data_IF_797849376607
#
_entry.id   IF_797849376607
#
_cell.length_a   1.000
_cell.length_b   1.000
_cell.length_c   1.000
_cell.angle_alpha   90.00
_cell.angle_beta   90.00
_cell.angle_gamma   90.00
#
_symmetry.space_group_name_H-M   'P 1'
#
loop_
_entity.id
_entity.type
_entity.pdbx_description
1 polymer ?
#
# COMPACT_ATOMS: atom_id res chain seq x y z
N UNK A 1 11.79 1.37 11.43
CA UNK A 1 11.24 1.31 9.97
C UNK A 1 10.52 2.81 9.55
N UNK A 2 11.27 2.88 8.45
CA UNK A 2 10.71 4.24 7.47
C UNK A 2 9.72 3.90 7.10
N UNK A 3 8.60 5.09 5.99
CA UNK A 3 7.38 4.49 6.14
C UNK A 3 7.86 5.23 4.16
N UNK A 4 7.34 5.13 3.13
CA UNK A 4 6.92 5.87 1.77
C UNK A 4 6.59 6.38 1.97
N UNK A 5 7.05 7.55 1.22
CA UNK A 5 6.51 8.79 1.17
C UNK A 5 5.73 9.15 -0.45
N UNK A 6 6.50 8.32 -1.63
CA UNK A 6 6.64 8.14 -2.74
C UNK A 6 7.30 6.77 -3.54
N UNK A 7 6.59 6.74 -4.55
CA UNK A 7 7.03 5.40 -4.99
C UNK A 7 8.51 5.42 -5.55
N UNK A 8 9.35 6.86 -5.62
CA UNK A 8 10.83 6.49 -5.91
C UNK A 8 11.29 6.16 -4.50
N UNK A 9 10.35 5.90 -3.29
CA UNK A 9 10.92 5.58 -2.23
C UNK A 9 11.17 4.37 -2.42
N UNK A 10 11.11 3.28 -3.21
CA UNK A 10 10.80 1.88 -3.30
C UNK A 10 11.94 1.77 -4.28
N UNK A 11 11.80 2.60 -5.22
CA UNK A 11 12.87 2.38 -6.28
C UNK A 11 12.89 3.56 -7.05
N UNK A 12 14.01 4.36 -7.31
CA UNK A 12 13.91 5.13 -7.79
C UNK A 12 13.46 5.59 -9.58
N UNK A 13 13.93 4.34 -10.17
CA UNK A 13 13.04 3.85 -11.67
C UNK A 13 11.52 4.02 -11.98
N UNK A 14 10.70 4.50 -10.50
CA UNK A 14 9.40 4.65 -10.50
C UNK A 14 9.10 5.77 -10.85
N UNK A 15 10.16 7.08 -10.71
CA UNK A 15 9.92 8.20 -10.93
C UNK A 15 9.05 8.83 -11.97
N UNK A 16 8.06 9.52 -11.82
CA UNK A 16 7.43 9.86 -13.05
C UNK A 16 7.20 8.47 -13.59
N UNK A 17 6.30 7.61 -12.73
CA UNK A 17 5.63 6.24 -13.22
C UNK A 17 3.98 7.03 -13.96
N UNK A 18 4.01 6.44 -15.33
CA UNK A 18 2.17 6.32 -15.64
C UNK A 18 1.21 6.36 -14.63
N UNK A 19 0.37 7.42 -14.85
CA UNK A 19 -0.88 7.32 -13.91
C UNK A 19 -1.75 6.47 -14.18
N UNK A 20 -1.59 5.89 -15.78
CA UNK A 20 -2.28 4.55 -16.26
C UNK A 20 -2.20 3.42 -15.68
N UNK A 21 -0.78 3.50 -15.12
CA UNK A 21 -0.06 2.08 -15.05
C UNK A 21 0.05 1.68 -13.43
N UNK A 22 -0.51 0.41 -13.38
CA UNK A 22 -0.09 -0.16 -11.64
C UNK A 22 1.38 -0.86 -11.74
N UNK A 23 1.78 -0.41 -10.68
CA UNK A 23 3.42 -1.07 -10.20
C UNK A 23 3.17 -2.30 -9.44
N UNK A 24 3.35 -3.50 -9.97
CA UNK A 24 3.34 -4.82 -9.16
C UNK A 24 4.35 -5.00 -8.69
N UNK A 25 5.34 -4.85 -7.67
CA UNK A 25 6.53 -5.62 -7.21
C UNK A 25 6.64 -7.08 -7.30
N UNK A 26 7.62 -7.87 -8.28
CA UNK A 26 7.98 -8.89 -8.83
C UNK A 26 8.81 -9.33 -7.81
N UNK A 27 9.12 -8.90 -6.72
CA UNK A 27 9.77 -9.42 -5.61
C UNK A 27 8.69 -10.31 -4.53
N UNK A 28 7.43 -9.94 -4.68
CA UNK A 28 6.49 -10.30 -3.91
C UNK A 28 6.05 -11.70 -4.17
N UNK A 29 6.02 -11.81 -5.42
CA UNK A 29 6.10 -13.49 -6.05
C UNK A 29 7.71 -14.11 -6.08
N UNK A 30 8.80 -14.04 -6.22
CA UNK A 30 9.55 -14.31 -6.02
C UNK A 30 10.57 -14.77 -5.26
N UNK A 31 10.65 -14.30 -3.97
CA UNK A 31 11.22 -14.01 -2.21
C UNK A 31 10.83 -14.84 -1.58
N UNK A 32 11.31 -15.70 -1.11
CA UNK A 32 11.00 -16.56 0.42
C UNK A 32 10.50 -15.85 1.29
N UNK A 33 10.70 -14.66 1.72
CA UNK A 33 10.22 -14.32 3.13
C UNK A 33 8.74 -13.74 2.57
N UNK A 34 8.00 -13.66 0.94
CA UNK A 34 6.52 -13.37 0.85
C UNK A 34 6.28 -14.54 0.16
N UNK A 35 6.25 -15.96 0.23
CA UNK A 35 5.55 -16.69 -0.34
C UNK A 35 4.17 -16.99 -0.03
N UNK A 36 3.91 -16.42 1.46
CA UNK A 36 3.04 -16.60 1.79
C UNK A 36 1.80 -15.48 1.28
N UNK A 37 1.82 -14.62 0.47
CA UNK A 37 1.23 -14.02 -0.01
C UNK A 37 0.29 -14.59 -1.69
N UNK A 38 -0.15 -14.29 -1.56
CA UNK A 38 -1.42 -14.87 -2.84
C UNK A 38 -1.32 -13.35 -3.71
N UNK A 39 -2.05 -13.63 -5.22
CA UNK A 39 -2.21 -12.40 -6.03
C UNK A 39 -3.08 -11.45 -5.87
N UNK A 40 -4.53 -11.76 -4.80
CA UNK A 40 -5.07 -10.55 -4.42
C UNK A 40 -4.18 -9.86 -3.13
N UNK A 41 -3.51 -10.29 -2.34
CA UNK A 41 -3.19 -9.21 -1.41
C UNK A 41 -2.26 -8.75 -2.05
N UNK A 42 -1.01 -9.22 -2.94
CA UNK A 42 -0.34 -8.50 -3.54
C UNK A 42 -1.01 -7.80 -4.69
N UNK A 43 -1.92 -7.47 -5.38
CA UNK A 43 -2.76 -6.85 -6.15
C UNK A 43 -3.16 -5.18 -5.16
N UNK A 44 -3.97 -6.05 -4.11
CA UNK A 44 -4.03 -4.78 -3.33
C UNK A 44 -2.67 -3.75 -2.28
N UNK A 45 -1.91 -4.44 -2.26
CA UNK A 45 -0.22 -3.84 -2.24
C UNK A 45 -0.13 -3.21 -3.00
N UNK A 46 -0.37 -3.40 -4.24
CA UNK A 46 0.36 -2.62 -5.77
C UNK A 46 -0.57 -1.35 -5.86
N UNK A 47 -2.26 -1.51 -5.50
CA UNK A 47 -3.12 -0.31 -5.24
C UNK A 47 -3.16 0.31 -4.03
N UNK A 48 -2.12 0.43 -3.14
CA UNK A 48 -2.12 1.32 -2.15
C UNK A 48 -0.91 1.72 -2.70
N UNK A 49 0.37 1.14 -3.41
CA UNK A 49 1.49 1.46 -3.64
C UNK A 49 0.76 2.86 -4.92
N UNK A 50 0.03 2.16 -5.69
CA UNK A 50 -1.00 3.03 -6.57
C UNK A 50 -0.95 4.87 -6.20
N UNK A 51 -1.52 4.99 -4.90
CA UNK A 51 -1.49 6.23 -4.23
C UNK A 51 -0.49 6.88 -3.49
N UNK A 52 0.68 6.23 -4.12
CA UNK A 52 1.53 7.38 -3.27
C UNK A 52 2.09 8.19 -5.09
N UNK A 53 2.24 7.36 -5.98
CA UNK A 53 2.16 8.36 -7.34
C UNK A 53 1.18 9.65 -7.29
N UNK A 54 -0.11 9.58 -6.67
CA UNK A 54 -0.96 10.53 -6.81
C UNK A 54 -0.34 12.06 -5.81
N UNK A 55 -0.87 13.03 -6.28
CA UNK A 55 -0.34 14.00 -5.97
C UNK A 55 -1.05 14.14 -4.32
N UNK A 56 -0.57 15.14 -4.06
CA UNK A 56 -1.47 15.32 -2.21
C UNK A 56 -2.79 15.95 -2.29
N UNK A 57 -3.83 15.50 -1.77
CA UNK A 57 -5.26 15.72 -2.13
C UNK A 57 -5.71 15.71 -0.78
N UNK A 58 -5.49 14.87 0.61
CA UNK A 58 -6.10 14.72 1.48
C UNK A 58 -7.01 13.97 1.62
N UNK A 59 -7.26 13.69 0.24
CA UNK A 59 -8.51 12.85 -0.03
C UNK A 59 -8.04 11.25 0.17
N UNK A 60 -7.09 10.99 -0.56
CA UNK A 60 -6.25 9.69 -1.26
C UNK A 60 -4.81 9.40 -0.45
N UNK A 61 -4.35 10.57 -0.28
CA UNK A 61 -3.11 11.01 0.45
C UNK A 61 -2.87 12.04 1.46
N UNK A 62 -2.01 11.86 2.37
CA UNK A 62 -2.02 13.05 3.67
C UNK A 62 -0.63 12.55 4.24
N UNK A 63 -0.42 13.79 4.95
CA UNK A 63 0.40 13.83 6.06
C UNK A 63 0.16 13.71 7.78
N UNK A 64 0.92 12.83 8.91
CA UNK A 64 -0.19 13.55 10.05
C UNK A 64 1.15 13.89 10.71
N UNK A 65 1.14 14.52 11.91
CA UNK A 65 1.67 15.82 12.47
C UNK A 65 3.16 15.66 12.36
N UNK A 66 3.98 14.32 11.92
CA UNK A 66 4.87 14.66 11.86
C UNK A 66 5.73 14.45 11.04
N UNK A 67 4.73 14.69 9.64
CA UNK A 67 5.58 14.79 8.11
C UNK A 67 5.34 12.98 7.70
N UNK A 68 4.79 12.17 8.18
CA UNK A 68 4.93 10.83 7.70
C UNK A 68 3.39 11.02 6.74
N UNK A 69 3.81 10.65 5.82
CA UNK A 69 2.60 10.40 4.56
C UNK A 69 1.80 9.03 4.96
N UNK A 70 0.63 8.85 4.67
CA UNK A 70 0.02 8.29 4.65
C UNK A 70 -1.45 7.99 3.22
N UNK A 71 -1.98 6.82 2.91
CA UNK A 71 -3.44 6.89 2.42
C UNK A 71 -4.43 6.62 2.47
N UNK A 72 -5.26 6.78 1.88
CA UNK A 72 -6.69 6.63 2.21
C UNK A 72 -7.32 5.12 1.40
N UNK A 73 -7.94 4.18 1.70
CA UNK A 73 -8.70 3.42 1.11
C UNK A 73 -9.97 3.07 1.69
N UNK A 74 -10.97 3.31 1.12
CA UNK A 74 -12.21 3.44 2.25
C UNK A 74 -12.37 1.65 1.42
N UNK A 75 -13.03 0.92 2.37
CA UNK A 75 -12.79 -0.28 2.48
C UNK A 75 -14.16 -1.04 1.27
N UNK A 76 -15.10 -0.16 0.86
CA UNK A 76 -16.33 0.01 0.00
C UNK A 76 -15.71 -0.14 -1.61
N UNK A 77 -14.74 0.63 -1.75
CA UNK A 77 -13.85 1.32 -2.68
C UNK A 77 -13.26 -0.04 -3.00
N UNK A 78 -12.49 -0.82 -2.11
CA UNK A 78 -11.39 -1.63 -2.64
C UNK A 78 -12.27 -3.05 -2.65
N UNK A 79 -13.68 -3.58 -2.20
CA UNK A 79 -14.44 -4.30 -2.68
C UNK A 79 -14.88 -4.01 -4.13
N UNK A 80 -15.39 -2.98 -4.19
CA UNK A 80 -15.76 -2.63 -6.07
C UNK A 80 -15.22 -2.97 -6.79
N UNK A 81 -13.43 -2.64 -7.24
CA UNK A 81 -12.18 -2.67 -7.29
C UNK A 81 -12.15 -3.96 -7.47
N UNK A 82 -11.38 -4.90 -5.72
CA UNK A 82 -11.28 -6.31 -6.43
C UNK A 82 -12.38 -7.44 -6.34
N UNK A 83 -13.55 -6.68 -6.65
CA UNK A 83 -15.20 -7.17 -7.01
C UNK A 83 -15.00 -8.64 -5.96
N UNK A 84 -14.34 -8.64 -3.95
CA UNK A 84 -14.68 -9.29 -3.27
C UNK A 84 -15.07 -8.33 -1.93
N UNK A 85 -15.58 -9.26 -1.10
CA UNK A 85 -16.76 -9.21 0.30
C UNK A 85 -15.88 -8.33 1.06
N UNK A 86 -16.41 -7.63 1.79
CA UNK A 86 -15.78 -6.89 2.96
C UNK A 86 -15.07 -7.46 4.22
N UNK A 87 -15.30 -9.22 4.29
CA UNK A 87 -14.67 -9.73 5.34
C UNK A 87 -13.00 -9.85 4.51
N UNK A 88 -13.11 -10.75 3.38
CA UNK A 88 -11.97 -10.94 2.22
C UNK A 88 -11.23 -9.16 2.25
N UNK A 89 -11.57 -8.77 2.00
CA UNK A 89 -10.39 -7.32 2.12
C UNK A 89 -9.99 -6.97 3.27
N UNK A 90 -10.68 -7.13 4.25
CA UNK A 90 -9.95 -6.96 5.72
C UNK A 90 -9.27 -8.04 6.16
N UNK A 91 -9.32 -9.42 5.59
CA UNK A 91 -8.29 -10.41 5.73
C UNK A 91 -7.23 -10.22 5.06
N UNK A 92 -7.22 -9.21 3.63
CA UNK A 92 -6.20 -9.34 2.93
C UNK A 92 -5.37 -8.15 3.85
N UNK A 93 -5.74 -6.84 4.13
CA UNK A 93 -5.36 -6.07 4.64
C UNK A 93 -4.70 -6.14 5.61
N UNK A 94 -5.37 -6.93 7.03
CA UNK A 94 -4.45 -7.83 7.81
C UNK A 94 -3.14 -8.92 7.50
N UNK A 95 -3.37 -9.50 6.31
CA UNK A 95 -1.76 -10.48 6.10
C UNK A 95 -0.67 -8.88 5.55
N UNK A 96 -1.15 -8.35 4.62
CA UNK A 96 -0.24 -7.24 4.19
C UNK A 96 0.05 -6.32 5.79
N UNK A 97 -0.74 -6.12 7.00
CA UNK A 97 0.20 -5.72 8.04
C UNK A 97 0.77 -6.73 9.17
N UNK A 98 0.70 -8.52 8.85
CA UNK A 98 1.12 -9.60 9.21
C UNK A 98 2.76 -9.38 8.81
N UNK A 99 2.85 -9.36 7.41
CA UNK A 99 3.98 -9.14 6.29
C UNK A 99 4.91 -8.12 6.69
N UNK A 100 4.06 -6.92 7.44
CA UNK A 100 4.84 -6.07 7.77
C UNK A 100 4.83 -4.64 6.86
N UNK A 101 4.36 -5.26 5.31
CA UNK A 101 4.03 -4.13 4.36
C UNK A 101 3.33 -3.10 4.58
N UNK A 102 2.45 -2.93 5.58
CA UNK A 102 1.22 -1.91 5.72
C UNK A 102 1.45 -1.74 7.10
N UNK A 103 1.47 -0.50 7.42
CA UNK A 103 0.75 0.06 8.93
C UNK A 103 -0.55 0.20 8.74
N UNK A 104 -1.51 -0.34 10.08
CA UNK A 104 -3.59 0.97 9.96
C UNK A 104 -3.25 1.40 11.01
N UNK A 105 -3.55 2.57 10.94
CA UNK A 105 -3.86 3.47 12.17
C UNK A 105 -5.71 3.70 12.16
N UNK A 106 -6.31 3.19 13.03
CA UNK A 106 -7.69 3.60 12.98
C UNK A 106 -7.88 5.29 13.17
N UNK A 107 -8.83 5.99 12.37
CA UNK A 107 -9.20 7.36 12.45
C UNK A 107 -10.25 7.92 13.47
N UNK A 108 -10.61 8.55 13.91
CA UNK A 108 -11.45 8.28 14.98
C UNK A 108 -13.21 7.96 13.88
N UNK A 109 -14.58 8.29 14.91
CA UNK A 109 -15.33 7.83 14.03
C UNK A 109 -15.81 8.24 12.83
N UNK A 110 -15.87 7.42 11.90
CA UNK A 110 -16.33 8.31 10.46
C UNK A 110 -15.36 8.63 9.66
N UNK A 111 -13.83 8.05 9.76
CA UNK A 111 -12.85 8.58 8.96
C UNK A 111 -12.22 7.46 8.84
N UNK A 112 -11.85 7.55 7.03
CA UNK A 112 -10.80 6.04 6.58
C UNK A 112 -9.46 6.42 7.58
N UNK A 113 -9.64 4.76 7.43
CA UNK A 113 -8.26 4.48 8.38
C UNK A 113 -6.58 4.95 7.64
N UNK A 114 -6.11 5.38 8.28
CA UNK A 114 -5.00 5.83 7.61
C UNK A 114 -3.92 4.68 7.73
N UNK A 115 -3.41 4.53 6.15
CA UNK A 115 -2.75 3.39 5.84
C UNK A 115 -1.12 3.92 5.61
N UNK A 116 -0.09 3.50 6.19
CA UNK A 116 1.21 3.84 6.06
C UNK A 116 2.02 2.69 5.09
N UNK A 117 2.41 2.58 4.05
CA UNK A 117 3.22 1.62 3.18
C UNK A 117 4.44 2.06 3.49
N UNK A 118 5.34 0.60 4.39
CA UNK A 118 6.46 0.80 5.07
C UNK A 118 7.79 0.91 4.22
N UNK A 119 9.18 0.66 4.56
CA UNK A 119 10.13 0.29 3.91
C UNK A 119 10.65 -0.90 3.63
N UNK A 120 9.55 -1.91 4.52
CA UNK A 120 10.11 -3.48 4.56
C UNK A 120 10.70 -4.02 3.13
N UNK A 121 9.71 -3.45 1.89
CA UNK A 121 10.21 -3.95 0.70
C UNK A 121 11.18 -3.40 0.43
N UNK A 122 12.13 -2.09 0.75
CA UNK A 122 12.98 -1.25 -0.03
C UNK A 122 14.39 -2.34 0.16
N UNK A 123 14.92 -3.53 0.45
CA UNK A 123 16.38 -3.66 0.75
C UNK A 123 16.38 -4.49 0.12
N UNK A 124 14.94 -5.55 -0.63
CA UNK A 124 14.80 -6.38 -1.84
C UNK A 124 14.45 -5.67 -2.65
N UNK A 125 14.58 -4.52 -2.93
CA UNK A 125 14.81 -3.92 -4.62
C UNK A 125 16.24 -3.27 -4.89
N UNK A 126 16.94 -3.62 -3.75
CA UNK A 126 18.69 -3.30 -4.42
C UNK A 126 19.32 -4.80 -4.70
N UNK A 127 18.85 -5.75 -4.83
CA UNK A 127 19.38 -6.79 -5.36
C UNK A 127 19.32 -7.13 -6.94
#
# INVERSE_FOLDING_TARGET
MAYLSTLSDLDPSLMGADSEQIYIPKVLFEHDDFKGLNYKEILLYSFLLDRLKEPLDFIQKGYNDNGITYVHFKVEDLCELLNQSKNTIISLKKKLVQFGLIEEVKTGNNQPNRIYLTDKLVPYMKE
#
